data_IF_656669771779
#
_entry.id   IF_656669771779
#
_cell.length_a   1.000
_cell.length_b   1.000
_cell.length_c   1.000
_cell.angle_alpha   90.00
_cell.angle_beta   90.00
_cell.angle_gamma   90.00
#
_symmetry.space_group_name_H-M   'P 1'
#
loop_
_entity.id
_entity.type
_entity.pdbx_description
1 polymer ?
#
# COMPACT_ATOMS: atom_id res chain seq x y z
N UNK A 1 2.81 -5.15 -10.58
CA UNK A 1 1.75 -5.35 -11.57
C UNK A 1 1.10 -4.63 -11.88
N UNK A 2 0.61 -3.56 -13.38
CA UNK A 2 0.31 -2.40 -13.61
C UNK A 2 -1.28 -2.95 -14.16
N UNK A 3 -1.95 -3.97 -13.14
CA UNK A 3 -3.31 -4.28 -13.80
C UNK A 3 -4.87 -2.84 -14.07
N UNK A 4 -4.11 -1.98 -12.97
CA UNK A 4 -5.61 -1.15 -13.18
C UNK A 4 -5.23 0.01 -14.17
N UNK A 5 -3.88 0.67 -14.31
CA UNK A 5 -2.94 1.37 -15.09
C UNK A 5 -3.07 1.03 -16.66
N UNK A 6 -2.49 -0.50 -17.07
CA UNK A 6 -3.13 -0.91 -18.40
C UNK A 6 -4.03 -0.96 -18.61
N UNK A 7 -4.77 -1.42 -18.08
CA UNK A 7 -6.69 -1.40 -18.38
C UNK A 7 -7.05 -0.14 -18.56
N UNK A 8 -6.61 0.60 -17.63
CA UNK A 8 -7.50 2.06 -18.05
C UNK A 8 -6.54 3.27 -19.59
N UNK A 9 -5.59 3.07 -19.31
CA UNK A 9 -4.74 3.91 -20.16
C UNK A 9 -3.53 3.17 -21.00
N UNK A 10 -3.74 1.46 -20.77
CA UNK A 10 -2.84 1.05 -22.33
C UNK A 10 -1.35 1.13 -22.01
N UNK A 11 -1.30 0.70 -22.87
CA UNK A 11 0.49 0.91 -22.83
C UNK A 11 1.12 2.21 -22.53
N UNK A 12 0.50 3.22 -22.70
CA UNK A 12 1.39 4.70 -22.96
C UNK A 12 1.71 5.01 -21.39
N UNK A 13 0.26 4.47 -20.57
CA UNK A 13 -0.14 4.73 -19.35
C UNK A 13 0.89 3.87 -18.25
N UNK A 14 1.58 2.95 -18.39
CA UNK A 14 2.80 1.56 -17.98
C UNK A 14 4.38 2.33 -18.44
N UNK A 15 4.26 3.16 -19.49
CA UNK A 15 4.99 3.99 -19.44
C UNK A 15 5.60 5.20 -18.93
N UNK A 16 4.48 5.81 -18.40
CA UNK A 16 4.25 6.82 -17.80
C UNK A 16 4.68 6.36 -16.33
N UNK A 17 3.88 5.13 -15.41
CA UNK A 17 4.19 4.93 -14.60
C UNK A 17 5.37 4.36 -13.99
N UNK A 18 6.56 4.04 -14.97
CA UNK A 18 7.68 3.39 -15.18
C UNK A 18 8.86 4.51 -15.15
N UNK A 19 8.39 5.87 -15.78
CA UNK A 19 9.14 7.16 -15.93
C UNK A 19 8.27 7.20 -14.28
N UNK A 20 7.54 7.80 -13.88
CA UNK A 20 7.39 8.05 -12.84
C UNK A 20 8.09 7.31 -10.86
N UNK A 21 8.10 5.88 -10.87
CA UNK A 21 8.76 5.53 -10.41
C UNK A 21 10.21 6.00 -10.52
N UNK A 22 11.00 5.60 -11.29
CA UNK A 22 12.27 6.25 -11.73
C UNK A 22 12.55 8.01 -11.50
N UNK A 23 11.82 8.67 -11.70
CA UNK A 23 11.86 9.83 -11.15
C UNK A 23 12.10 10.36 -10.05
N UNK A 24 10.74 10.20 -8.98
CA UNK A 24 10.75 10.01 -7.70
C UNK A 24 11.49 9.41 -7.11
N UNK A 25 12.68 8.61 -7.44
CA UNK A 25 13.25 7.67 -7.25
C UNK A 25 12.61 6.82 -6.31
N UNK A 26 11.44 5.98 -6.52
CA UNK A 26 10.60 5.28 -5.46
C UNK A 26 11.34 3.66 -5.88
N UNK A 27 12.15 3.09 -4.24
CA UNK A 27 12.49 1.58 -4.50
C UNK A 27 11.51 0.65 -3.85
N UNK A 28 11.59 -0.40 -5.37
CA UNK A 28 10.33 -1.32 -4.71
C UNK A 28 11.13 -2.48 -3.90
N UNK A 29 10.56 -2.19 -2.69
CA UNK A 29 11.25 -2.88 -2.05
C UNK A 29 9.90 -4.75 -2.25
N UNK A 30 11.58 -5.93 -2.25
CA UNK A 30 10.61 -7.22 -1.94
C UNK A 30 9.57 -7.52 -0.85
N UNK A 31 8.48 -8.38 -0.89
CA UNK A 31 7.59 -8.58 0.48
C UNK A 31 8.41 -9.76 1.29
N UNK A 32 8.66 -9.30 2.31
CA UNK A 32 9.40 -10.39 3.59
C UNK A 32 8.39 -11.24 4.16
N UNK A 33 8.83 -12.77 4.94
CA UNK A 33 8.06 -13.46 5.01
C UNK A 33 7.65 -12.99 6.73
N UNK A 34 8.75 -12.17 7.21
CA UNK A 34 7.97 -11.03 8.28
C UNK A 34 6.75 -10.01 7.97
N UNK A 35 7.11 -9.25 6.88
CA UNK A 35 6.60 -8.36 6.48
C UNK A 35 5.08 -9.20 6.18
N UNK A 36 4.59 -10.42 5.74
CA UNK A 36 3.55 -11.50 5.65
C UNK A 36 3.01 -11.89 6.83
N UNK A 37 3.33 -11.87 7.82
CA UNK A 37 3.02 -12.18 9.43
C UNK A 37 2.43 -10.80 9.97
N UNK A 38 2.81 -9.67 9.59
CA UNK A 38 2.31 -8.29 10.09
C UNK A 38 1.36 -8.33 8.92
N UNK A 39 1.06 -8.55 7.89
CA UNK A 39 0.25 -8.27 7.10
C UNK A 39 -1.57 -9.03 7.45
N UNK A 40 -0.96 -10.45 7.96
CA UNK A 40 -2.46 -11.06 8.37
C UNK A 40 -2.60 -10.96 9.94
N UNK A 41 -1.66 -10.27 10.72
CA UNK A 41 -2.20 -9.42 11.74
C UNK A 41 -3.04 -8.13 11.68
N UNK A 42 -2.66 -7.24 10.46
CA UNK A 42 -2.93 -6.33 10.35
C UNK A 42 -4.56 -6.30 10.04
N UNK A 43 -4.43 -7.20 8.38
CA UNK A 43 -6.17 -7.53 8.41
C UNK A 43 -7.32 -8.43 9.38
N UNK A 44 -6.51 -8.94 10.55
CA UNK A 44 -7.28 -9.50 11.51
C UNK A 44 -7.66 -8.36 12.30
N UNK A 45 -7.30 -7.33 12.85
CA UNK A 45 -7.74 -6.17 13.38
C UNK A 45 -8.43 -4.96 12.54
N UNK A 46 -8.00 -4.27 11.43
CA UNK A 46 -8.29 -3.39 10.66
C UNK A 46 -8.90 -3.77 9.33
N UNK A 47 -9.16 -5.54 9.09
CA UNK A 47 -9.58 -5.54 7.82
C UNK A 47 -11.12 -5.61 7.31
N UNK A 48 -11.46 -4.91 6.31
CA UNK A 48 -12.83 -5.11 5.64
C UNK A 48 -14.02 -5.95 6.13
N UNK A 49 -15.27 -5.41 6.91
CA UNK A 49 -16.17 -6.23 7.24
C UNK A 49 -16.07 -5.93 8.78
N UNK A 50 -15.09 -5.95 8.84
CA UNK A 50 -14.53 -5.82 11.17
C UNK A 50 -14.30 -4.52 11.53
N UNK A 51 -13.32 -3.87 10.76
CA UNK A 51 -13.11 -2.55 11.25
C UNK A 51 -13.21 -0.98 10.75
N UNK A 52 -13.42 -0.58 11.18
CA UNK A 52 -14.32 1.06 10.51
C UNK A 52 -12.79 1.12 9.22
N UNK A 53 -11.65 1.14 10.26
CA UNK A 53 -10.55 1.60 8.98
C UNK A 53 -10.73 -0.01 7.50
N UNK A 54 -10.91 -0.52 7.82
CA UNK A 54 -11.31 -1.67 6.31
C UNK A 54 -10.31 -1.99 5.53
N UNK A 55 -9.56 -2.34 5.73
CA UNK A 55 -8.30 -2.30 5.09
C UNK A 55 -8.79 -3.71 4.25
N UNK A 56 -8.19 -3.66 2.68
CA UNK A 56 -8.51 -4.65 2.01
C UNK A 56 -7.09 -5.55 1.96
N UNK A 57 -7.13 -5.87 0.74
CA UNK A 57 -6.07 -7.27 0.70
C UNK A 57 -4.32 -6.46 0.21
N UNK A 58 -4.36 -6.13 -1.01
CA UNK A 58 -3.52 -4.60 -1.19
C UNK A 58 -3.47 -4.10 0.12
N UNK A 59 -3.82 -3.29 0.87
CA UNK A 59 -3.46 -2.72 1.83
C UNK A 59 -2.92 -3.26 2.83
N UNK A 60 -2.69 -4.28 2.93
CA UNK A 60 -2.01 -4.75 3.71
C UNK A 60 -0.77 -4.97 3.99
N UNK A 61 0.09 -4.97 2.58
CA UNK A 61 1.50 -4.77 1.99
C UNK A 61 1.36 -2.93 2.29
N UNK A 62 0.51 -2.18 2.20
CA UNK A 62 1.31 -0.92 1.95
C UNK A 62 1.30 -0.68 3.83
N UNK A 63 0.54 -1.33 4.36
CA UNK A 63 0.41 -1.04 6.10
C UNK A 63 1.44 -1.89 6.52
N UNK A 64 1.83 -3.11 5.89
CA UNK A 64 3.39 -4.11 6.50
C UNK A 64 4.43 -3.46 5.98
N UNK A 65 5.07 -2.52 5.11
CA UNK A 65 6.13 -1.95 4.66
C UNK A 65 6.16 -1.05 5.93
N UNK A 66 4.61 0.25 5.86
CA UNK A 66 5.23 1.11 6.61
C UNK A 66 5.33 0.83 8.34
N UNK A 67 4.62 -0.52 8.58
CA UNK A 67 4.55 -0.73 10.16
C UNK A 67 6.51 -1.33 10.52
N UNK A 68 7.11 -2.15 9.05
CA UNK A 68 8.34 -3.04 9.26
C UNK A 68 9.10 -1.84 9.01
N UNK A 69 9.41 -0.78 8.94
CA UNK A 69 10.43 0.03 8.45
C UNK A 69 10.36 1.23 9.65
N UNK A 70 8.76 1.37 10.15
CA UNK A 70 8.70 2.53 10.88
C UNK A 70 8.63 3.73 10.43
N UNK A 71 8.20 4.14 9.21
CA UNK A 71 8.12 5.27 8.18
C UNK A 71 6.40 5.36 7.91
N UNK A 72 6.43 6.45 7.94
CA UNK A 72 5.09 6.94 7.29
C UNK A 72 4.53 6.80 6.20
N UNK A 73 3.19 6.08 5.77
CA UNK A 73 2.52 5.84 4.71
C UNK A 73 1.85 7.26 4.35
N UNK A 74 2.05 7.54 3.02
CA UNK A 74 1.40 8.17 2.13
C UNK A 74 0.25 7.93 1.22
N UNK A 75 -1.39 8.11 1.55
CA UNK A 75 -2.36 7.67 0.84
C UNK A 75 -3.42 8.73 0.98
N UNK A 76 -4.51 8.22 0.18
CA UNK A 76 -5.29 9.25 -0.23
C UNK A 76 -6.89 8.02 0.22
N UNK A 77 -7.71 9.16 0.91
CA UNK A 77 -9.07 8.83 1.38
C UNK A 77 -8.60 8.54 3.17
N UNK A 78 -9.56 7.76 3.82
CA UNK A 78 -9.67 7.09 4.53
C UNK A 78 -8.98 5.80 5.13
N UNK A 79 -8.40 5.00 4.70
CA UNK A 79 -8.36 3.98 5.02
C UNK A 79 -7.06 3.49 5.68
N UNK A 80 -6.25 4.35 6.09
CA UNK A 80 -5.17 4.35 7.18
C UNK A 80 -5.10 4.44 8.06
N UNK A 81 -6.31 6.09 7.92
CA UNK A 81 -6.37 6.89 9.26
C UNK A 81 -6.89 6.49 10.87
N UNK A 82 -7.55 5.26 10.90
CA UNK A 82 -7.80 4.31 12.09
C UNK A 82 -6.78 3.24 12.33
N UNK A 83 -6.14 3.29 11.76
CA UNK A 83 -4.92 2.63 12.12
C UNK A 83 -3.85 2.71 12.87
N UNK A 84 -3.00 1.91 13.45
CA UNK A 84 -1.73 2.27 14.70
C UNK A 84 -0.26 2.05 13.79
N UNK A 85 -0.48 3.15 12.53
CA UNK A 85 0.90 3.31 11.44
C UNK A 85 0.71 4.84 11.45
N UNK A 86 1.69 5.32 11.33
CA UNK A 86 1.87 7.16 11.26
C UNK A 86 1.52 7.07 9.67
N UNK A 87 0.93 8.11 9.24
CA UNK A 87 0.04 7.97 7.69
C UNK A 87 0.17 9.66 7.68
N UNK A 88 0.01 9.93 6.73
CA UNK A 88 0.26 11.15 5.74
C UNK A 88 -0.94 11.02 4.29
N UNK A 89 -2.38 11.47 4.84
CA UNK A 89 -2.87 11.87 4.61
C UNK A 89 -3.08 13.08 2.98
N UNK A 90 -3.25 13.00 1.84
CA UNK A 90 -3.39 13.70 0.43
C UNK A 90 -4.79 13.85 -0.38
#
# INVERSE_FOLDING_TARGET
MNIVINSRFGQEGENELDNFIKEAEIEIVEVSVEQIKIARQAFKHYGKGRHPAGLNFGDCFAYSLAKYFNEPLLYKGDDFSKTDIISISH
#
